data_IF_792631469860
#
_entry.id   IF_792631469860
#
_cell.length_a   1.000
_cell.length_b   1.000
_cell.length_c   1.000
_cell.angle_alpha   90.00
_cell.angle_beta   90.00
_cell.angle_gamma   90.00
#
_symmetry.space_group_name_H-M   'P 1'
#
loop_
_entity.id
_entity.type
_entity.pdbx_description
1 polymer ?
#
# COMPACT_ATOMS: atom_id res chain seq x y z
N UNK A 1 4.67 14.03 -19.18
CA UNK A 1 4.77 12.48 -18.33
C UNK A 1 5.96 12.00 -18.38
N UNK A 2 6.71 11.15 -17.45
CA UNK A 2 8.09 10.62 -17.93
C UNK A 2 7.34 9.64 -18.07
N UNK A 3 7.66 9.49 -19.40
CA UNK A 3 7.59 7.70 -20.29
C UNK A 3 8.26 6.21 -19.87
N UNK A 4 7.97 5.26 -20.34
CA UNK A 4 8.77 4.27 -19.93
C UNK A 4 10.03 4.25 -20.50
N UNK A 5 10.17 4.79 -21.57
CA UNK A 5 11.22 5.02 -22.86
C UNK A 5 12.26 5.64 -22.30
N UNK A 6 11.68 6.92 -21.29
CA UNK A 6 12.40 7.71 -20.25
C UNK A 6 13.54 7.16 -19.66
N UNK A 7 12.76 6.24 -19.12
CA UNK A 7 13.50 5.55 -17.88
C UNK A 7 13.81 4.24 -18.07
N UNK A 8 13.95 3.69 -19.17
CA UNK A 8 14.67 2.46 -19.76
C UNK A 8 16.29 3.17 -20.36
N UNK A 9 15.82 4.49 -21.05
CA UNK A 9 17.26 4.98 -20.74
C UNK A 9 18.11 5.53 -20.07
N UNK A 10 17.80 5.17 -18.68
CA UNK A 10 18.32 5.41 -17.19
C UNK A 10 18.93 4.11 -17.08
N UNK A 11 17.66 3.52 -16.97
CA UNK A 11 18.62 2.14 -17.12
C UNK A 11 19.17 0.99 -17.71
N UNK A 12 19.42 1.85 -19.05
CA UNK A 12 20.71 1.23 -20.26
C UNK A 12 22.25 1.82 -19.97
N UNK A 13 22.15 2.97 -18.83
CA UNK A 13 23.33 3.40 -18.26
C UNK A 13 23.80 2.74 -17.21
N UNK A 14 22.90 2.38 -16.34
CA UNK A 14 23.45 1.69 -15.28
C UNK A 14 24.64 0.80 -15.57
N UNK A 15 25.05 0.29 -14.66
CA UNK A 15 26.39 -0.94 -14.31
C UNK A 15 25.36 -2.04 -13.59
N UNK A 16 25.23 -3.31 -14.15
CA UNK A 16 24.11 -4.28 -14.00
C UNK A 16 24.59 -4.97 -12.61
N UNK A 17 26.36 -5.14 -12.61
CA UNK A 17 26.56 -5.55 -11.47
C UNK A 17 27.10 -4.62 -10.26
N UNK A 18 26.76 -3.53 -10.40
CA UNK A 18 26.54 -2.28 -9.67
C UNK A 18 25.09 -1.58 -9.28
N UNK A 19 24.21 -2.08 -9.09
CA UNK A 19 22.85 -2.02 -9.18
C UNK A 19 22.46 -1.81 -7.78
N UNK A 20 22.00 -0.80 -7.11
CA UNK A 20 21.38 -0.60 -5.85
C UNK A 20 20.05 -0.55 -5.73
N UNK A 21 19.41 -0.99 -4.62
CA UNK A 21 18.16 -1.01 -4.03
C UNK A 21 17.97 0.32 -3.09
N UNK A 22 17.20 0.96 -3.78
CA UNK A 22 17.29 2.71 -2.78
C UNK A 22 15.41 2.44 -2.16
N UNK A 23 15.28 3.60 -1.37
CA UNK A 23 13.74 3.15 -1.12
C UNK A 23 14.44 4.79 0.14
N UNK A 24 12.80 5.19 0.53
CA UNK A 24 12.69 6.37 1.71
C UNK A 24 12.59 5.65 2.69
N UNK A 25 13.12 5.95 3.95
CA UNK A 25 13.08 5.55 5.22
C UNK A 25 12.07 5.41 5.93
N UNK A 26 10.96 5.06 5.75
CA UNK A 26 9.71 5.20 6.24
C UNK A 26 9.51 3.24 5.84
N UNK A 27 8.07 3.04 6.16
CA UNK A 27 6.67 2.31 5.87
C UNK A 27 7.50 0.56 6.11
N UNK A 28 8.00 0.39 5.03
CA UNK A 28 8.54 -1.11 4.41
C UNK A 28 10.01 -0.77 4.39
N UNK A 29 10.43 0.28 4.72
CA UNK A 29 12.22 -0.12 4.38
C UNK A 29 12.92 -0.81 4.75
N UNK A 30 13.14 -1.07 6.18
CA UNK A 30 13.41 -2.11 6.89
C UNK A 30 12.92 -3.60 6.25
N UNK A 31 12.34 -3.78 5.51
CA UNK A 31 11.89 -5.01 5.36
C UNK A 31 12.44 -5.40 3.61
N UNK A 32 12.27 -4.03 3.01
CA UNK A 32 13.15 -4.21 1.37
C UNK A 32 14.55 -4.09 1.77
N UNK A 33 14.89 -3.62 2.90
CA UNK A 33 16.44 -3.37 2.89
C UNK A 33 17.12 -4.53 3.88
N UNK A 34 16.80 -5.40 4.46
CA UNK A 34 16.63 -6.83 4.64
C UNK A 34 16.87 -7.50 3.81
N UNK A 35 15.76 -7.64 2.28
CA UNK A 35 15.89 -8.30 1.16
C UNK A 35 16.84 -7.90 0.42
N UNK A 36 16.72 -6.87 -0.33
CA UNK A 36 18.25 -6.55 -1.07
C UNK A 36 19.33 -6.82 -0.65
N UNK A 37 19.61 -7.28 1.24
CA UNK A 37 21.21 -7.52 1.31
C UNK A 37 21.13 -9.06 1.45
N UNK A 38 19.98 -10.21 1.28
CA UNK A 38 19.51 -11.08 1.72
C UNK A 38 19.70 -11.98 0.01
N UNK A 39 19.78 -10.89 -1.16
CA UNK A 39 19.85 -10.92 -2.13
C UNK A 39 21.04 -10.67 -2.70
N UNK A 40 21.54 -9.87 -2.05
CA UNK A 40 23.61 -9.43 -2.86
C UNK A 40 23.55 -7.60 -3.23
N UNK A 41 22.38 -7.29 -3.22
CA UNK A 41 22.12 -6.00 -3.44
C UNK A 41 23.08 -4.60 -2.79
N UNK A 42 23.45 -3.51 -3.26
CA UNK A 42 23.70 -2.48 -1.73
C UNK A 42 22.39 -1.61 -1.77
N UNK A 43 22.65 -1.37 -0.69
CA UNK A 43 21.56 -0.57 0.03
C UNK A 43 21.43 0.78 0.08
N UNK A 44 20.34 1.51 -0.58
CA UNK A 44 20.53 2.82 0.00
C UNK A 44 19.19 4.18 0.76
N UNK A 45 19.45 4.58 1.82
CA UNK A 45 18.13 5.12 2.19
C UNK A 45 18.29 6.39 2.30
N UNK A 46 16.90 7.39 1.58
CA UNK A 46 16.86 8.53 1.80
C UNK A 46 15.94 8.86 2.91
N UNK A 47 16.76 9.32 4.19
CA UNK A 47 15.60 9.34 5.20
C UNK A 47 16.33 10.54 5.43
N UNK A 48 15.14 11.00 6.44
CA UNK A 48 15.24 12.46 7.47
C UNK A 48 15.77 11.80 8.29
N UNK A 49 16.47 13.31 8.82
CA UNK A 49 16.96 13.29 9.42
C UNK A 49 16.51 12.73 11.37
N UNK A 50 15.55 13.07 11.50
CA UNK A 50 14.93 12.42 12.58
C UNK A 50 15.09 11.10 12.78
N UNK A 51 14.73 10.23 11.51
CA UNK A 51 14.58 9.23 11.56
C UNK A 51 15.74 8.15 11.28
N UNK A 52 16.51 8.90 11.16
CA UNK A 52 18.50 7.93 10.99
C UNK A 52 18.34 6.46 12.01
N UNK A 53 17.70 7.28 13.80
CA UNK A 53 18.09 6.41 14.17
C UNK A 53 17.44 5.10 14.26
N UNK A 54 17.09 4.71 13.51
CA UNK A 54 15.75 3.70 13.16
C UNK A 54 16.67 2.45 12.00
N UNK A 55 17.30 3.18 10.80
CA UNK A 55 17.98 2.69 10.12
C UNK A 55 19.63 2.30 10.35
N UNK A 56 19.94 3.59 11.13
CA UNK A 56 21.66 2.82 12.09
C UNK A 56 21.55 1.60 13.39
N UNK A 57 20.53 1.78 13.81
CA UNK A 57 20.40 0.62 14.95
C UNK A 57 20.20 -0.64 14.32
N UNK A 58 18.87 -0.46 13.31
CA UNK A 58 19.09 -2.05 12.46
C UNK A 58 20.29 -2.26 11.63
N UNK A 59 21.43 -1.08 11.37
CA UNK A 59 22.62 -1.48 10.27
C UNK A 59 21.59 -1.90 8.99
N UNK A 60 20.64 -1.53 8.49
CA UNK A 60 19.30 -1.76 7.50
C UNK A 60 20.31 -1.48 6.03
N UNK A 61 20.76 -0.31 6.32
CA UNK A 61 21.26 0.63 4.77
C UNK A 61 22.65 0.55 4.59
N UNK A 62 23.21 0.36 4.05
CA UNK A 62 24.67 0.48 3.45
C UNK A 62 25.40 1.77 3.17
N UNK A 63 24.61 2.68 2.55
CA UNK A 63 24.38 4.19 2.25
C UNK A 63 22.66 5.04 2.84
N UNK A 64 23.30 6.39 3.51
CA UNK A 64 22.45 6.60 3.91
C UNK A 64 21.84 8.37 3.68
N UNK A 65 21.28 8.72 2.79
CA UNK A 65 21.25 10.27 2.16
C UNK A 65 20.60 11.22 3.04
N UNK A 66 20.78 11.53 3.97
CA UNK A 66 19.94 12.78 4.47
C UNK A 66 19.13 13.56 3.83
N UNK A 67 18.01 14.22 4.54
CA UNK A 67 17.03 14.86 3.68
C UNK A 67 15.88 15.59 4.98
N UNK A 68 15.86 16.66 4.80
CA UNK A 68 14.61 17.27 5.36
C UNK A 68 13.12 17.09 5.63
N UNK A 69 12.75 16.86 4.36
CA UNK A 69 11.30 16.71 3.86
C UNK A 69 11.48 15.18 2.54
N UNK A 70 10.88 14.23 3.07
CA UNK A 70 10.33 13.18 1.59
C UNK A 70 10.33 13.88 0.42
N UNK A 71 9.79 15.37 0.33
CA UNK A 71 9.42 16.17 -1.06
C UNK A 71 10.67 16.23 -1.50
N UNK A 72 12.03 15.75 -0.72
CA UNK A 72 12.88 16.27 -1.24
C UNK A 72 13.95 15.40 -2.36
N UNK A 73 13.43 14.59 -2.33
CA UNK A 73 13.01 13.08 -3.40
C UNK A 73 13.44 13.72 -4.80
N UNK A 74 12.98 14.25 -4.58
CA UNK A 74 12.59 15.60 -6.22
C UNK A 74 13.48 16.13 -6.60
N UNK A 75 14.23 16.51 -5.28
CA UNK A 75 15.44 17.61 -5.75
C UNK A 75 16.64 16.78 -6.99
N UNK A 76 16.92 17.29 -7.78
CA UNK A 76 17.39 16.80 -9.30
C UNK A 76 19.24 16.61 -8.80
N UNK A 77 19.50 17.61 -7.46
CA UNK A 77 21.15 17.03 -6.71
C UNK A 77 21.06 14.98 -5.83
N UNK A 78 19.90 15.20 -5.53
CA UNK A 78 19.31 13.70 -4.99
C UNK A 78 19.16 12.75 -5.67
N UNK A 79 18.63 12.94 -6.97
CA UNK A 79 18.13 12.31 -7.92
C UNK A 79 19.62 11.86 -8.43
N UNK A 80 19.93 12.55 -8.94
CA UNK A 80 21.59 13.04 -9.88
C UNK A 80 22.36 11.51 -8.92
N UNK A 81 22.66 11.82 -7.21
CA UNK A 81 23.31 11.43 -6.63
C UNK A 81 22.44 9.37 -6.54
N UNK A 82 21.44 9.53 -6.44
CA UNK A 82 20.43 8.42 -6.55
C UNK A 82 21.20 7.59 -8.48
N UNK A 83 21.45 8.38 -9.32
CA UNK A 83 21.36 7.62 -10.68
C UNK A 83 22.65 7.44 -10.93
N UNK A 84 24.03 8.14 -10.14
CA UNK A 84 25.54 7.49 -10.08
C UNK A 84 25.61 6.38 -9.10
N UNK A 85 24.53 6.22 -8.38
CA UNK A 85 24.14 4.86 -7.50
C UNK A 85 23.99 3.64 -7.58
N UNK A 86 23.46 3.47 -9.59
CA UNK A 86 22.53 3.36 -10.18
C UNK A 86 21.40 2.61 -9.60
N UNK A 87 20.44 3.02 -8.38
CA UNK A 87 19.45 2.65 -8.00
C UNK A 87 18.59 2.75 -8.39
N UNK A 88 17.73 1.45 -8.15
CA UNK A 88 15.88 1.02 -8.44
C UNK A 88 15.73 1.32 -7.56
N UNK A 89 14.47 2.38 -7.26
CA UNK A 89 13.53 2.59 -6.54
C UNK A 89 12.52 1.93 -6.09
N UNK A 90 12.13 1.15 -4.63
CA UNK A 90 11.37 0.94 -4.53
C UNK A 90 10.59 1.42 -3.30
N UNK A 91 9.31 1.52 -4.51
CA UNK A 91 7.91 2.56 -3.99
C UNK A 91 7.18 1.86 -2.85
N UNK A 92 6.77 2.67 -1.72
CA UNK A 92 6.15 1.92 -1.22
C UNK A 92 5.17 3.31 -0.36
N UNK A 93 3.88 2.45 0.51
CA UNK A 93 3.28 3.95 1.30
C UNK A 93 3.32 5.53 1.70
N UNK A 94 4.87 5.70 2.00
CA UNK A 94 5.22 6.83 2.44
C UNK A 94 5.34 7.93 0.41
N UNK A 95 5.46 7.27 -0.12
CA UNK A 95 5.61 7.56 -1.40
C UNK A 95 4.32 8.89 -2.11
N UNK A 96 3.08 8.07 -1.92
CA UNK A 96 2.06 8.87 -2.07
C UNK A 96 1.44 9.52 -0.81
N UNK A 97 1.78 9.20 -0.08
CA UNK A 97 1.78 10.31 1.52
C UNK A 97 2.57 11.44 1.22
N UNK A 98 3.65 11.73 1.14
CA UNK A 98 4.48 12.71 1.09
C UNK A 98 4.85 13.71 -0.32
N UNK A 99 4.62 12.41 -1.36
CA UNK A 99 5.04 12.87 -3.05
C UNK A 99 3.41 13.25 -3.58
N UNK A 100 3.61 14.49 -4.68
CA UNK A 100 2.01 14.58 -5.08
C UNK A 100 2.28 13.49 -6.16
N UNK A 101 1.21 12.55 -6.71
CA UNK A 101 1.29 12.33 -7.74
C UNK A 101 1.84 12.51 -9.03
N UNK A 102 1.44 13.77 -9.46
CA UNK A 102 1.70 14.56 -10.93
C UNK A 102 3.33 14.83 -10.39
N UNK A 103 3.79 15.11 -9.79
CA UNK A 103 5.15 15.39 -9.17
C UNK A 103 5.93 14.13 -9.29
N UNK A 104 5.73 12.61 -8.67
CA UNK A 104 5.98 11.27 -9.36
C UNK A 104 6.24 11.10 -10.77
N UNK A 105 4.89 11.60 -11.16
CA UNK A 105 4.52 10.93 -12.67
C UNK A 105 5.37 12.07 -13.70
N UNK A 106 5.64 13.27 -13.87
CA UNK A 106 6.11 14.38 -14.40
C UNK A 106 7.90 14.23 -14.03
N UNK A 107 8.44 14.34 -12.32
CA UNK A 107 9.96 15.17 -11.88
C UNK A 107 10.41 13.79 -11.55
N UNK A 108 10.23 12.47 -11.31
CA UNK A 108 10.76 11.96 -10.30
C UNK A 108 11.45 10.88 -11.55
N UNK A 109 12.98 11.65 -12.27
CA UNK A 109 13.55 10.58 -13.30
C UNK A 109 15.11 9.62 -12.54
N UNK A 110 14.02 8.96 -11.78
CA UNK A 110 14.72 7.50 -11.34
C UNK A 110 13.93 6.27 -11.97
N UNK A 111 14.76 5.08 -11.99
CA UNK A 111 14.01 3.81 -12.26
C UNK A 111 13.43 3.31 -11.08
N UNK A 112 11.71 3.10 -10.88
CA UNK A 112 11.11 2.34 -9.83
C UNK A 112 10.75 1.04 -10.75
N UNK A 113 10.84 0.00 -9.28
CA UNK A 113 10.44 -1.43 -9.49
C UNK A 113 9.14 -1.09 -9.37
N UNK A 114 8.07 -1.73 -10.33
CA UNK A 114 6.70 -1.68 -10.58
C UNK A 114 6.07 -0.92 -11.50
N UNK A 115 4.92 -0.33 -11.70
CA UNK A 115 4.45 0.18 -12.63
C UNK A 115 3.73 1.85 -11.88
N UNK A 116 4.36 2.86 -12.85
CA UNK A 116 4.42 4.18 -11.97
C UNK A 116 2.80 4.67 -12.12
N UNK A 117 2.23 4.34 -13.39
CA UNK A 117 1.05 4.89 -13.75
C UNK A 117 -0.03 4.43 -13.06
N UNK A 118 -0.05 3.27 -12.27
CA UNK A 118 -0.96 2.43 -11.60
C UNK A 118 -0.94 2.91 -9.90
N UNK A 119 0.45 4.30 -9.60
CA UNK A 119 0.42 4.62 -8.25
C UNK A 119 -0.97 5.71 -8.73
N UNK A 120 -1.34 5.99 -9.75
CA UNK A 120 -2.50 7.10 -10.01
C UNK A 120 -3.27 6.35 -9.94
N UNK A 121 -3.67 5.12 -10.08
CA UNK A 121 -5.30 4.42 -10.23
C UNK A 121 -5.39 4.15 -8.42
N UNK A 122 -4.55 3.79 -7.52
CA UNK A 122 -4.24 3.34 -6.26
C UNK A 122 -4.99 4.70 -5.25
N UNK A 123 -4.14 6.15 -5.78
CA UNK A 123 -4.75 7.58 -4.97
C UNK A 123 -6.61 7.89 -5.08
N UNK A 124 -6.63 7.49 -6.31
CA UNK A 124 -8.09 7.51 -6.54
C UNK A 124 -8.91 6.86 -6.96
N UNK A 125 -10.34 6.70 -5.74
CA UNK A 125 -10.57 5.86 -5.02
C UNK A 125 -12.45 5.33 -6.15
N UNK A 126 -12.66 6.26 -7.18
CA UNK A 126 -13.56 5.54 -8.26
C UNK A 126 -12.47 5.50 -9.29
N UNK A 127 -10.99 5.61 -9.46
CA UNK A 127 -10.62 4.47 -10.23
C UNK A 127 -10.44 2.73 -9.65
N UNK A 128 -10.07 3.04 -8.34
CA UNK A 128 -9.87 1.95 -7.83
C UNK A 128 -11.00 1.41 -7.61
N UNK A 129 -12.50 1.89 -7.69
CA UNK A 129 -13.91 1.10 -8.44
C UNK A 129 -14.15 0.64 -9.12
N UNK A 130 -13.53 1.43 -10.21
CA UNK A 130 -14.22 1.04 -11.49
C UNK A 130 -13.11 -0.41 -11.51
N UNK A 131 -11.47 -0.57 -11.38
CA UNK A 131 -10.84 -1.61 -11.57
C UNK A 131 -11.24 -2.84 -10.87
N UNK A 132 -11.74 -2.76 -9.35
CA UNK A 132 -12.08 -3.79 -8.85
C UNK A 132 -13.45 -4.35 -9.08
N UNK A 133 -14.56 -3.57 -9.58
CA UNK A 133 -15.49 -3.91 -10.47
C UNK A 133 -15.34 -4.56 -11.68
N UNK A 134 -14.04 -4.31 -12.36
CA UNK A 134 -13.98 -5.08 -13.65
C UNK A 134 -13.42 -6.14 -13.95
N UNK A 135 -12.48 -6.15 -12.58
CA UNK A 135 -12.25 -7.56 -11.85
C UNK A 135 -12.79 -8.26 -11.47
N UNK A 136 -14.46 -8.07 -11.67
CA UNK A 136 -15.05 -9.12 -10.78
C UNK A 136 -14.96 -9.34 -9.26
N UNK A 137 -14.90 -8.20 -8.71
CA UNK A 137 -15.08 -8.28 -7.45
C UNK A 137 -16.23 -7.60 -7.09
N UNK A 138 -15.96 -8.37 -5.58
CA UNK A 138 -17.57 -8.01 -5.07
C UNK A 138 -16.99 -6.55 -4.02
N UNK A 139 -17.56 -5.19 -4.00
CA UNK A 139 -17.35 -4.44 -3.11
C UNK A 139 -18.77 -3.79 -2.37
N UNK A 140 -17.94 -3.35 -1.50
CA UNK A 140 -19.08 -2.64 -0.51
C UNK A 140 -19.80 -1.34 -1.42
N UNK A 141 -21.54 -1.79 -0.76
CA UNK A 141 -22.69 -0.45 -1.50
C UNK A 141 -21.66 0.87 -1.17
N UNK A 142 -21.98 2.10 -2.33
CA UNK A 142 -21.44 3.13 -2.15
C UNK A 142 -22.45 4.22 -2.37
N UNK A 143 -22.55 5.14 -1.58
CA UNK A 143 -23.54 6.42 -1.44
C UNK A 143 -23.35 7.18 -1.97
N UNK A 144 -24.06 7.71 -3.01
CA UNK A 144 -23.86 9.36 -3.68
C UNK A 144 -24.06 10.03 -2.37
N UNK A 145 -24.88 10.35 -1.86
CA UNK A 145 -25.51 11.34 -1.02
C UNK A 145 -25.98 10.66 0.63
N UNK A 146 -25.75 11.50 1.39
CA UNK A 146 -25.91 10.94 2.78
C UNK A 146 -27.79 10.97 3.34
N UNK A 147 -28.81 11.55 2.29
CA UNK A 147 -29.78 10.70 2.43
C UNK A 147 -30.32 9.79 1.91
N UNK A 148 -29.52 8.87 1.18
CA UNK A 148 -29.33 7.85 0.96
C UNK A 148 -29.16 6.62 2.06
N UNK A 149 -28.77 6.92 2.66
CA UNK A 149 -28.07 6.05 3.99
C UNK A 149 -29.16 5.29 4.62
N UNK A 150 -29.35 4.19 4.21
CA UNK A 150 -30.32 2.86 5.01
C UNK A 150 -29.82 2.13 6.21
N UNK A 151 -28.63 2.03 6.39
CA UNK A 151 -28.09 0.74 6.92
C UNK A 151 -26.59 1.73 7.64
N UNK A 152 -25.75 0.77 8.47
CA UNK A 152 -24.55 0.37 9.02
C UNK A 152 -23.13 1.57 7.38
N UNK A 153 -23.00 2.49 8.22
CA UNK A 153 -22.31 3.39 7.07
C UNK A 153 -20.44 3.86 7.73
N UNK A 154 -19.74 3.83 6.71
CA UNK A 154 -18.36 4.24 7.06
C UNK A 154 -18.24 5.59 6.12
N UNK A 155 -18.38 6.89 6.62
CA UNK A 155 -18.42 8.41 6.11
C UNK A 155 -16.61 7.92 6.15
N UNK A 156 -16.04 8.91 5.16
CA UNK A 156 -14.56 9.08 5.13
C UNK A 156 -14.44 10.64 4.51
N UNK A 157 -13.56 11.58 5.06
CA UNK A 157 -13.60 12.79 4.44
C UNK A 157 -12.11 12.93 4.05
N UNK A 158 -12.68 13.79 2.93
CA UNK A 158 -10.76 14.40 1.98
C UNK A 158 -10.01 14.63 2.79
N UNK A 159 -8.65 13.89 2.28
CA UNK A 159 -7.32 13.73 2.97
C UNK A 159 -7.67 13.08 4.31
N UNK A 160 -8.35 11.96 4.66
CA UNK A 160 -7.79 11.16 5.49
C UNK A 160 -7.42 10.08 5.17
N UNK A 161 -5.79 10.14 6.00
CA UNK A 161 -4.73 9.37 5.52
C UNK A 161 -4.73 7.81 6.70
N UNK A 162 -4.25 6.92 6.45
CA UNK A 162 -4.72 5.60 7.79
C UNK A 162 -5.25 6.22 8.67
N UNK A 163 -6.67 6.35 7.74
CA UNK A 163 -7.91 6.17 8.74
C UNK A 163 -8.69 7.32 10.10
N UNK A 164 -7.44 8.26 10.06
CA UNK A 164 -7.96 9.48 10.28
C UNK A 164 -8.92 10.38 9.76
N UNK A 165 -10.09 10.42 10.27
CA UNK A 165 -10.99 11.73 9.90
C UNK A 165 -12.48 10.51 9.53
N UNK A 166 -12.25 8.52 9.55
CA UNK A 166 -13.71 8.16 9.27
C UNK A 166 -14.75 8.13 10.60
N UNK A 167 -15.50 7.70 10.38
CA UNK A 167 -17.07 7.71 11.61
C UNK A 167 -17.86 6.85 11.12
N UNK A 168 -18.55 6.60 11.99
CA UNK A 168 -19.69 5.54 11.44
C UNK A 168 -21.20 6.56 11.48
N UNK A 169 -21.93 6.17 10.38
CA UNK A 169 -23.40 6.98 10.63
C UNK A 169 -24.30 5.53 10.19
N UNK A 170 -25.73 5.61 10.27
CA UNK A 170 -26.73 4.47 10.25
C UNK A 170 -27.66 5.43 9.40
N UNK A 171 -28.27 6.57 9.54
CA UNK A 171 -29.25 7.44 8.81
C UNK A 171 -28.82 8.66 8.41
N UNK A 172 -29.59 9.32 7.62
CA UNK A 172 -29.15 11.01 7.47
C UNK A 172 -29.02 11.83 8.47
N UNK A 173 -29.69 11.60 9.08
CA UNK A 173 -30.65 12.32 10.48
C UNK A 173 -28.51 12.18 11.87
N UNK A 174 -28.31 11.04 12.00
CA UNK A 174 -26.82 10.44 12.69
C UNK A 174 -25.86 11.33 11.94
N UNK A 175 -25.99 11.19 10.82
CA UNK A 175 -25.13 11.79 9.99
C UNK A 175 -24.81 13.15 10.39
N UNK A 176 -26.35 14.18 9.72
CA UNK A 176 -26.19 15.47 10.44
C UNK A 176 -25.83 15.81 11.61
N UNK A 177 -26.13 15.46 12.87
CA UNK A 177 -25.85 14.98 13.57
C UNK A 177 -24.76 15.20 14.56
N UNK A 178 -23.46 14.05 14.09
CA UNK A 178 -22.34 13.92 14.19
C UNK A 178 -21.18 15.08 13.37
N UNK A 179 -22.07 15.31 12.38
CA UNK A 179 -21.01 16.40 11.32
C UNK A 179 -21.49 17.78 12.04
N UNK A 180 -22.53 18.12 12.27
CA UNK A 180 -22.49 19.38 13.29
C UNK A 180 -22.03 19.50 14.31
N UNK A 181 -21.74 18.42 15.47
CA UNK A 181 -20.89 18.54 16.43
C UNK A 181 -19.52 18.45 16.17
N UNK A 182 -18.70 17.89 15.20
CA UNK A 182 -17.57 18.18 14.41
C UNK A 182 -17.02 19.37 13.84
N UNK A 183 -18.23 20.03 13.60
CA UNK A 183 -18.02 21.40 12.50
C UNK A 183 -17.65 22.17 14.08
N UNK A 184 -18.66 21.78 14.98
CA UNK A 184 -18.77 23.40 16.31
C UNK A 184 -17.53 22.97 17.13
N UNK A 185 -16.81 21.82 17.18
CA UNK A 185 -15.75 21.23 17.88
C UNK A 185 -14.19 21.59 17.02
N UNK A 186 -14.63 22.10 15.63
CA UNK A 186 -13.57 22.40 14.85
C UNK A 186 -13.01 21.38 14.19
N UNK A 187 -13.63 19.94 14.16
CA UNK A 187 -12.44 19.14 13.68
C UNK A 187 -13.00 18.61 11.80
N UNK A 188 -13.68 19.84 11.91
CA UNK A 188 -14.45 19.68 10.25
C UNK A 188 -14.85 20.79 9.91
N UNK A 189 -14.43 21.11 8.44
CA UNK A 189 -14.83 22.58 8.04
C UNK A 189 -16.28 22.10 6.68
N UNK A 190 -17.11 22.82 6.79
CA UNK A 190 -18.45 22.82 6.16
C UNK A 190 -17.97 22.32 4.61
N UNK A 191 -16.86 22.70 3.79
CA UNK A 191 -16.47 22.22 2.48
C UNK A 191 -16.39 21.17 2.65
N UNK A 192 -15.70 20.38 3.45
CA UNK A 192 -15.23 18.84 3.69
C UNK A 192 -16.75 18.01 3.67
N UNK A 193 -17.53 18.23 4.00
CA UNK A 193 -19.21 17.41 4.20
C UNK A 193 -19.13 17.27 1.77
N UNK A 194 -19.31 18.19 1.12
CA UNK A 194 -19.40 17.77 -0.03
C UNK A 194 -18.46 16.61 -0.91
N UNK A 195 -17.56 16.85 -0.04
CA UNK A 195 -16.84 15.52 -0.84
C UNK A 195 -16.44 14.21 0.07
N UNK A 196 -17.23 13.89 1.24
CA UNK A 196 -17.22 12.54 1.83
C UNK A 196 -18.09 11.50 1.45
N UNK A 197 -17.07 10.23 1.25
CA UNK A 197 -17.15 9.57 0.30
C UNK A 197 -17.93 8.11 1.53
N UNK A 198 -19.01 7.81 1.00
CA UNK A 198 -19.90 6.95 2.16
C UNK A 198 -20.22 5.14 1.13
N UNK A 199 -19.67 4.77 2.40
CA UNK A 199 -19.37 3.32 2.27
C UNK A 199 -20.14 2.21 3.18
N UNK A 200 -20.92 1.26 2.33
CA UNK A 200 -21.39 0.24 3.62
C UNK A 200 -20.16 -0.01 4.45
N UNK A 201 -20.74 -0.18 5.59
CA UNK A 201 -20.00 -0.68 6.66
C UNK A 201 -20.11 -1.88 6.76
N UNK A 202 -19.23 -2.96 6.39
CA UNK A 202 -19.49 -4.27 6.05
C UNK A 202 -18.95 -5.46 7.50
N UNK A 203 -19.45 -5.66 7.95
CA UNK A 203 -19.06 -6.94 9.44
C UNK A 203 -18.65 -7.77 9.42
N UNK A 204 -17.52 -7.92 9.38
CA UNK A 204 -16.84 -9.55 9.34
C UNK A 204 -15.19 -8.94 9.97
N UNK A 205 -14.33 -9.63 9.35
CA UNK A 205 -13.26 -9.81 10.09
C UNK A 205 -12.17 -9.46 8.08
N UNK A 206 -11.32 -8.21 8.87
CA UNK A 206 -10.27 -7.60 8.12
C UNK A 206 -8.91 -8.86 7.54
N UNK A 207 -8.86 -8.93 6.40
CA UNK A 207 -7.67 -9.94 6.28
C UNK A 207 -7.36 -8.86 4.58
N UNK A 208 -6.16 -8.59 4.67
CA UNK A 208 -5.26 -7.92 3.77
C UNK A 208 -3.93 -8.96 2.61
N UNK A 209 -4.88 -9.54 1.87
CA UNK A 209 -3.72 -10.48 0.95
C UNK A 209 -2.47 -10.03 0.49
N UNK A 210 -1.63 -9.93 0.45
CA UNK A 210 -0.44 -9.63 0.02
C UNK A 210 0.05 -10.47 -0.98
N UNK A 211 -0.08 -10.16 -2.51
CA UNK A 211 0.36 -10.89 -3.54
C UNK A 211 1.37 -10.21 -4.30
N UNK A 212 2.39 -10.84 -5.63
CA UNK A 212 3.28 -10.57 -6.11
C UNK A 212 3.27 -11.13 -7.21
N UNK A 213 3.18 -10.42 -8.58
CA UNK A 213 2.58 -10.58 -9.83
C UNK A 213 4.62 -10.62 -10.47
N UNK A 214 4.74 -11.72 -10.54
CA UNK A 214 6.02 -12.14 -11.28
C UNK A 214 5.65 -11.43 -12.69
N UNK A 215 6.54 -10.32 -13.36
CA UNK A 215 6.37 -10.49 -14.58
C UNK A 215 7.26 -11.16 -15.68
N UNK A 216 8.11 -11.51 -15.42
CA UNK A 216 9.34 -12.15 -15.80
C UNK A 216 8.98 -14.13 -15.62
N UNK A 217 7.89 -14.45 -14.95
CA UNK A 217 7.08 -15.60 -14.81
C UNK A 217 5.91 -15.98 -15.03
N UNK A 218 5.45 -14.05 -15.76
CA UNK A 218 3.65 -14.15 -15.74
C UNK A 218 2.78 -15.03 -14.70
N UNK A 219 3.41 -14.81 -13.73
CA UNK A 219 2.67 -15.57 -12.46
C UNK A 219 2.13 -14.58 -11.06
N UNK A 220 1.18 -14.96 -10.89
CA UNK A 220 0.69 -13.74 -9.49
C UNK A 220 0.63 -15.47 -8.22
N UNK A 221 1.37 -14.66 -7.33
CA UNK A 221 1.68 -15.27 -5.79
C UNK A 221 0.91 -14.52 -4.87
N UNK A 222 0.79 -15.42 -3.88
CA UNK A 222 0.34 -14.98 -2.33
C UNK A 222 1.25 -15.60 -1.47
N UNK A 223 1.93 -14.46 -0.96
CA UNK A 223 2.89 -14.35 -0.19
C UNK A 223 2.78 -14.37 1.42
N UNK A 224 1.82 -13.37 1.30
CA UNK A 224 1.61 -13.47 3.12
C UNK A 224 -0.46 -13.05 3.03
N UNK A 225 -0.49 -12.97 4.54
CA UNK A 225 -2.07 -12.13 4.83
C UNK A 225 -1.94 -11.87 6.62
N UNK A 226 -2.29 -10.34 6.48
CA UNK A 226 -2.32 -9.80 7.42
C UNK A 226 -3.54 -9.11 8.06
N UNK A 227 -4.13 -8.95 9.42
CA UNK A 227 -5.02 -7.75 9.56
C UNK A 227 -4.50 -6.58 10.17
N UNK A 228 -4.54 -5.57 9.57
CA UNK A 228 -4.23 -3.40 10.26
C UNK A 228 -4.60 -4.07 11.99
N UNK A 229 -3.99 -3.35 12.72
CA UNK A 229 -4.15 -3.28 14.14
C UNK A 229 -4.13 -1.69 14.04
N UNK A 230 -5.39 -1.29 14.70
CA UNK A 230 -5.64 0.06 14.37
C UNK A 230 -6.47 1.12 15.40
N UNK A 231 -5.51 2.23 16.04
CA UNK A 231 -5.96 2.69 17.18
C UNK A 231 -6.97 4.00 16.40
N UNK A 232 -8.22 3.74 17.09
CA UNK A 232 -8.33 3.29 18.51
C UNK A 232 -9.83 2.18 18.93
N UNK A 233 -9.80 2.05 17.15
CA UNK A 233 -10.99 1.12 17.02
C UNK A 233 -10.81 -0.68 17.31
N UNK A 234 -9.53 -1.47 17.30
CA UNK A 234 -9.54 -2.36 18.26
C UNK A 234 -9.40 -2.41 19.79
N UNK A 235 -9.22 -1.15 20.04
CA UNK A 235 -8.76 -1.07 21.45
C UNK A 235 -10.27 -0.92 22.22
N UNK A 236 -11.21 -0.48 21.88
CA UNK A 236 -12.78 -0.57 22.32
C UNK A 236 -13.57 -1.69 22.56
N UNK A 237 -13.04 -2.37 21.86
CA UNK A 237 -13.37 -3.56 22.86
C UNK A 237 -13.18 -3.78 24.20
N UNK A 238 -12.32 -3.80 24.76
CA UNK A 238 -11.65 -3.68 26.20
C UNK A 238 -12.21 -3.13 27.09
N UNK A 239 -13.04 -2.05 26.42
CA UNK A 239 -13.71 -1.32 27.35
C UNK A 239 -15.03 -1.81 28.06
N UNK A 240 -15.65 -1.90 28.87
CA UNK A 240 -17.46 -2.28 29.08
C UNK A 240 -18.37 -1.65 28.28
N UNK A 241 -18.93 -1.65 27.78
CA UNK A 241 -20.03 -1.64 26.93
C UNK A 241 -21.05 0.08 27.89
N UNK A 242 -21.32 -0.15 29.52
CA UNK A 242 -21.52 0.63 30.33
C UNK A 242 -20.54 2.08 30.48
N UNK A 243 -18.88 1.45 30.48
CA UNK A 243 -17.98 2.66 30.18
C UNK A 243 -17.78 3.25 28.99
N UNK A 244 -18.10 2.59 27.81
CA UNK A 244 -18.16 3.34 26.64
C UNK A 244 -18.95 4.14 26.48
N UNK A 245 -20.21 4.40 27.05
CA UNK A 245 -21.67 5.25 26.89
C UNK A 245 -21.52 6.85 27.34
N UNK A 246 -20.50 6.31 28.97
CA UNK A 246 -20.11 7.81 29.42
C UNK A 246 -19.08 8.41 29.11
N UNK A 247 -18.05 8.07 27.87
CA UNK A 247 -17.51 8.65 27.52
C UNK A 247 -17.58 9.47 25.63
N UNK A 248 -16.97 10.25 25.77
CA UNK A 248 -17.45 10.61 24.06
C UNK A 248 -16.32 10.65 23.26
N UNK A 249 -16.48 9.50 23.14
CA UNK A 249 -15.40 8.45 22.06
C UNK A 249 -15.76 8.24 21.04
N UNK A 250 -15.31 8.67 19.81
CA UNK A 250 -15.62 8.92 18.17
C UNK A 250 -14.17 7.53 17.64
N UNK A 251 -14.23 6.38 17.92
CA UNK A 251 -13.03 5.25 17.41
C UNK A 251 -12.17 6.04 16.21
N UNK A 252 -11.00 6.37 16.49
CA UNK A 252 -10.09 6.47 15.01
C UNK A 252 -9.99 4.70 14.32
N UNK A 253 -9.48 4.82 13.06
CA UNK A 253 -8.92 3.60 12.52
C UNK A 253 -7.44 4.03 12.56
N UNK A 254 -6.67 4.88 12.94
CA UNK A 254 -5.00 4.90 13.07
C UNK A 254 -4.07 3.67 12.98
N UNK A 255 -3.41 3.68 11.58
CA UNK A 255 -3.03 2.03 11.79
C UNK A 255 -1.97 2.43 12.73
N UNK A 256 -1.74 1.39 14.00
CA UNK A 256 -0.43 1.45 14.65
C UNK A 256 0.39 0.16 14.38
N UNK A 257 0.06 -1.09 13.75
CA UNK A 257 0.39 -2.01 13.42
C UNK A 257 -0.13 -3.19 12.25
N UNK A 258 0.19 -4.19 12.55
CA UNK A 258 -0.02 -5.45 12.25
C UNK A 258 -0.21 -6.58 12.70
N UNK A 259 -1.16 -7.57 12.78
CA UNK A 259 -0.92 -9.32 12.91
C UNK A 259 -1.12 -9.99 12.18
N UNK A 260 -0.32 -11.09 11.85
CA UNK A 260 -0.32 -12.26 11.09
C UNK A 260 -1.39 -12.99 11.24
N UNK A 261 -2.01 -13.50 9.90
CA UNK A 261 -2.58 -14.43 10.12
C UNK A 261 -3.40 -15.63 8.65
N UNK A 262 -3.57 -16.69 8.97
CA UNK A 262 -3.89 -17.72 8.17
C UNK A 262 -5.63 -17.34 7.76
N UNK A 263 -6.13 -17.84 6.64
CA UNK A 263 -7.10 -18.04 6.58
C UNK A 263 -7.23 -19.46 6.39
N UNK A 264 -9.39 -20.23 6.48
CA UNK A 264 -9.43 -21.19 6.25
C UNK A 264 -9.33 -21.49 4.27
N UNK A 265 -8.17 -22.02 4.62
CA UNK A 265 -8.35 -23.04 3.20
C UNK A 265 -8.88 -22.85 2.25
N UNK A 266 -10.22 -23.59 2.43
CA UNK A 266 -10.97 -23.53 1.36
C UNK A 266 -11.21 -22.07 0.77
N UNK A 267 -11.22 -21.12 1.55
CA UNK A 267 -10.93 -19.45 0.65
C UNK A 267 -10.13 -19.47 -0.54
N UNK A 268 -9.10 -20.31 -0.16
CA UNK A 268 -7.90 -20.29 -1.21
C UNK A 268 -7.75 -19.58 -2.80
N UNK A 269 -8.60 -20.93 -2.79
CA UNK A 269 -9.03 -20.88 -4.49
C UNK A 269 -9.95 -19.84 -5.22
N UNK A 270 -10.70 -18.77 -3.72
CA UNK A 270 -10.90 -17.72 -4.44
C UNK A 270 -10.49 -16.37 -4.54
N UNK A 271 -9.43 -16.34 -3.56
CA UNK A 271 -8.21 -15.52 -3.32
C UNK A 271 -7.40 -15.53 -4.25
N UNK A 272 -6.65 -16.56 -4.56
CA UNK A 272 -5.77 -16.78 -5.86
C UNK A 272 -6.67 -16.45 -7.45
N UNK A 273 -8.08 -16.84 -7.52
CA UNK A 273 -8.42 -15.96 -8.50
C UNK A 273 -8.87 -14.59 -8.21
N UNK A 274 -8.86 -13.97 -7.49
CA UNK A 274 -9.06 -12.67 -7.56
C UNK A 274 -7.87 -11.65 -7.42
N UNK A 275 -6.80 -12.07 -7.10
CA UNK A 275 -5.48 -11.83 -7.95
C UNK A 275 -5.28 -12.04 -9.70
N UNK A 276 -5.33 -12.78 -9.36
CA UNK A 276 -4.96 -13.04 -11.22
C UNK A 276 -6.22 -12.42 -12.05
N UNK A 277 -7.60 -11.97 -11.25
CA UNK A 277 -8.57 -10.96 -12.51
C UNK A 277 -7.97 -9.48 -11.98
N UNK A 278 -7.33 -8.86 -10.91
CA UNK A 278 -7.03 -7.72 -10.62
C UNK A 278 -5.82 -7.80 -11.73
N UNK A 279 -4.83 -8.69 -11.62
CA UNK A 279 -3.54 -8.51 -12.18
C UNK A 279 -4.06 -8.14 -13.89
N UNK A 280 -4.98 -9.08 -14.66
CA UNK A 280 -5.30 -9.65 -16.29
C UNK A 280 -6.08 -8.03 -16.17
N UNK A 281 -7.09 -7.28 -15.59
CA UNK A 281 -7.36 -6.18 -15.77
C UNK A 281 -6.35 -4.49 -15.32
N UNK A 282 -5.81 -4.91 -14.54
CA UNK A 282 -4.43 -4.16 -14.17
C UNK A 282 -3.66 -4.01 -15.77
N UNK A 283 -3.73 -4.98 -16.87
CA UNK A 283 -2.69 -4.66 -18.31
C UNK A 283 -3.87 -3.79 -18.94
N UNK A 284 -5.30 -3.93 -18.99
CA UNK A 284 -5.75 -3.47 -19.92
C UNK A 284 -6.05 -1.07 -19.62
N UNK A 285 -5.51 -1.38 -18.16
CA UNK A 285 -5.86 0.08 -17.82
C UNK A 285 -4.76 1.15 -17.60
N UNK A 286 -3.63 0.02 -17.32
CA UNK A 286 -2.10 1.05 -16.66
C UNK A 286 -1.47 0.13 -17.40
N UNK A 287 -0.77 -0.09 -18.84
CA UNK A 287 -0.05 -1.33 -19.39
C UNK A 287 1.39 -0.92 -18.66
N UNK A 288 2.06 -2.20 -18.45
CA UNK A 288 2.33 -3.47 -18.59
C UNK A 288 1.44 -4.05 -17.59
N UNK A 289 0.89 -3.44 -16.81
CA UNK A 289 -0.35 -3.85 -15.58
C UNK A 289 0.72 -3.71 -14.38
N UNK A 290 -0.05 -4.42 -13.33
CA UNK A 290 0.54 -4.44 -11.77
C UNK A 290 2.45 -5.46 -12.39
N UNK A 291 3.24 -4.80 -11.92
CA UNK A 291 4.76 -5.19 -11.49
C UNK A 291 5.30 -5.53 -10.30
N UNK A 292 5.32 -6.80 -9.57
CA UNK A 292 5.78 -6.82 -8.61
C UNK A 292 4.49 -6.67 -7.14
N UNK A 293 4.89 -6.06 -5.52
CA UNK A 293 3.85 -6.54 -4.76
C UNK A 293 2.54 -5.46 -5.04
N UNK A 294 1.02 -6.40 -4.52
CA UNK A 294 0.40 -5.41 -4.44
C UNK A 294 -0.63 -6.44 -3.34
N UNK A 295 -1.78 -5.51 -2.53
CA UNK A 295 -2.32 -5.78 -1.90
C UNK A 295 -3.90 -5.79 -1.65
N UNK A 296 -4.79 -6.64 -1.61
CA UNK A 296 -6.29 -6.61 -1.76
C UNK A 296 -6.65 -6.29 -0.13
N UNK A 297 -7.56 -5.38 0.21
CA UNK A 297 -7.75 -4.65 1.29
C UNK A 297 -9.66 -5.64 1.54
N UNK A 298 -9.78 -6.25 2.40
CA UNK A 298 -11.25 -7.45 2.58
C UNK A 298 -11.45 -7.20 3.73
N UNK A 299 -12.58 -7.43 3.52
CA UNK A 299 -13.39 -7.80 4.86
C UNK A 299 -13.85 -9.09 4.39
N UNK A 300 -14.15 -10.08 5.20
CA UNK A 300 -14.88 -11.32 5.07
C UNK A 300 -15.88 -11.69 6.01
N UNK A 301 -17.24 -12.10 5.97
CA UNK A 301 -18.51 -11.95 6.54
C UNK A 301 -18.27 -13.38 7.27
N UNK A 302 -19.31 -13.76 7.84
CA UNK A 302 -20.18 -15.08 9.01
C UNK A 302 -20.22 -15.66 7.52
N UNK A 303 -20.86 -15.17 6.83
CA UNK A 303 -20.99 -16.38 5.28
C UNK A 303 -20.17 -16.43 4.24
N UNK A 304 -18.50 -16.05 4.54
CA UNK A 304 -17.58 -16.20 3.95
C UNK A 304 -17.39 -15.48 2.82
N UNK A 305 -18.65 -14.60 2.64
CA UNK A 305 -18.61 -13.40 1.72
C UNK A 305 -17.47 -12.43 1.58
N UNK A 306 -16.19 -12.41 0.48
CA UNK A 306 -15.61 -11.86 0.76
C UNK A 306 -15.84 -10.07 -0.16
N UNK A 307 -15.64 -9.12 0.50
CA UNK A 307 -15.73 -7.69 -0.12
C UNK A 307 -14.49 -6.94 -0.28
N UNK A 308 -13.91 -6.67 -1.07
CA UNK A 308 -12.37 -5.44 -1.35
C UNK A 308 -13.46 -4.64 -1.04
N UNK A 309 -12.84 -3.93 0.00
CA UNK A 309 -13.06 -2.16 0.03
C UNK A 309 -12.14 -1.39 -0.87
N UNK A 310 -10.61 -1.74 -0.57
CA UNK A 310 -9.54 -1.42 -1.31
C UNK A 310 -7.95 -1.90 -1.83
N UNK A 311 -7.50 -1.14 -2.86
CA UNK A 311 -6.15 -2.33 -3.55
C UNK A 311 -5.08 -1.00 -3.23
N UNK A 312 -3.81 -1.96 -2.83
CA UNK A 312 -2.73 -1.05 -2.79
C UNK A 312 -1.98 -1.67 -4.11
N UNK A 313 -0.97 -0.93 -4.84
CA UNK A 313 -0.70 -1.41 -6.50
C UNK A 313 0.80 -1.44 -5.87
N UNK A 314 1.60 -1.39 -4.71
CA UNK A 314 2.93 -1.41 -4.31
C UNK A 314 3.13 -2.72 -2.85
N UNK A 315 4.04 -2.96 -2.12
CA UNK A 315 4.20 -3.35 -1.16
C UNK A 315 3.17 -2.22 0.29
N UNK A 316 2.66 -3.05 1.03
CA UNK A 316 2.14 -2.45 2.13
C UNK A 316 2.67 -3.08 3.67
N UNK A 317 2.66 -2.24 4.41
CA UNK A 317 3.16 -2.13 5.95
C UNK A 317 2.77 -3.94 6.51
N UNK A 318 1.32 -4.10 6.30
CA UNK A 318 1.62 -5.82 6.52
C UNK A 318 2.50 -6.59 6.16
N UNK A 319 2.98 -6.65 5.37
CA UNK A 319 3.92 -7.42 4.47
C UNK A 319 5.38 -7.54 5.80
N UNK A 320 5.20 -6.55 7.04
CA UNK A 320 6.37 -6.65 7.84
C UNK A 320 6.37 -7.57 8.91
N UNK A 321 4.80 -8.03 8.77
CA UNK A 321 4.85 -9.23 10.12
C UNK A 321 5.22 -10.78 9.62
N UNK A 322 5.58 -10.74 8.37
CA UNK A 322 5.95 -11.57 7.48
C UNK A 322 7.30 -12.08 7.22
N UNK A 323 8.27 -11.21 7.71
CA UNK A 323 9.74 -10.97 7.32
C UNK A 323 10.22 -12.42 8.01
N UNK A 324 10.35 -13.39 7.06
CA UNK A 324 11.06 -14.58 7.29
C UNK A 324 10.17 -15.63 7.90
N UNK A 325 8.45 -15.71 7.83
CA UNK A 325 8.03 -16.04 8.67
C UNK A 325 6.57 -16.46 8.11
N UNK A 326 6.10 -15.97 6.97
CA UNK A 326 4.69 -16.14 6.38
C UNK A 326 4.93 -17.43 5.77
N UNK A 327 3.44 -18.41 6.59
CA UNK A 327 3.57 -19.46 6.16
C UNK A 327 3.22 -19.73 4.61
N UNK A 328 2.39 -18.73 3.57
CA UNK A 328 2.21 -19.22 2.20
C UNK A 328 3.98 -18.85 1.27
N UNK A 329 4.64 -17.81 1.68
CA UNK A 329 6.06 -17.93 1.68
C UNK A 329 6.48 -19.16 1.62
N UNK A 330 6.63 -19.56 2.64
CA UNK A 330 7.14 -20.94 3.13
C UNK A 330 6.61 -21.94 2.71
N UNK A 331 5.88 -22.31 2.15
CA UNK A 331 4.79 -23.29 1.26
C UNK A 331 6.00 -23.51 -0.06
N UNK A 332 6.16 -21.98 -0.83
CA UNK A 332 6.11 -21.66 -2.22
C UNK A 332 7.80 -21.77 -2.22
N UNK A 333 8.45 -21.19 -0.98
CA UNK A 333 9.67 -21.25 -0.93
C UNK A 333 10.92 -21.93 -0.30
N UNK A 334 10.21 -22.37 0.50
CA UNK A 334 11.03 -22.76 2.08
C UNK A 334 11.46 -21.20 2.74
N UNK A 335 12.45 -21.48 3.41
CA UNK A 335 12.53 -20.60 4.71
C UNK A 335 12.82 -19.12 4.28
N UNK A 336 12.90 -18.37 4.83
CA UNK A 336 13.44 -17.40 4.75
C UNK A 336 12.87 -16.49 3.50
N UNK A 337 11.77 -16.46 2.88
CA UNK A 337 11.18 -15.49 1.48
C UNK A 337 10.22 -14.82 2.62
N UNK A 338 10.18 -13.12 2.33
CA UNK A 338 9.19 -12.47 2.17
C UNK A 338 9.08 -11.75 1.19
N UNK A 339 8.17 -10.36 1.36
CA UNK A 339 7.75 -9.35 0.36
C UNK A 339 9.09 -8.50 -0.05
N UNK A 340 10.29 -8.20 0.62
CA UNK A 340 10.95 -7.14 0.56
C UNK A 340 12.63 -8.52 -0.39
N UNK A 341 12.40 -9.68 0.24
CA UNK A 341 13.58 -10.31 -0.60
C UNK A 341 13.10 -10.68 -1.80
N UNK A 342 11.60 -11.20 -2.03
CA UNK A 342 11.03 -11.58 -3.38
C UNK A 342 11.12 -9.88 -4.50
N UNK A 343 11.07 -9.08 -4.27
CA UNK A 343 11.64 -7.75 -4.88
C UNK A 343 12.53 -8.25 -5.47
N UNK A 344 13.50 -8.15 -4.38
CA UNK A 344 14.88 -8.15 -4.87
C UNK A 344 15.20 -8.99 -5.82
N UNK A 345 14.73 -10.28 -5.04
CA UNK A 345 14.97 -11.21 -6.43
C UNK A 345 14.47 -11.28 -7.64
N UNK A 346 13.29 -10.53 -8.08
CA UNK A 346 12.97 -10.16 -9.02
C UNK A 346 13.79 -9.53 -10.07
N UNK A 347 14.85 -8.12 -8.70
CA UNK A 347 15.42 -7.66 -9.70
C UNK A 347 16.58 -8.55 -10.45
N UNK A 348 17.05 -8.98 -9.15
CA UNK A 348 18.04 -9.94 -9.47
C UNK A 348 17.63 -11.00 -10.85
N UNK A 349 16.79 -11.89 -11.07
CA UNK A 349 16.12 -12.38 -12.47
C UNK A 349 16.36 -11.14 -13.54
N UNK A 350 15.84 -10.36 -13.36
CA UNK A 350 15.46 -9.29 -14.73
C UNK A 350 17.12 -8.53 -14.94
N UNK A 351 18.34 -8.76 -14.22
CA UNK A 351 19.21 -8.55 -14.21
C UNK A 351 20.32 -9.72 -15.07
N UNK A 352 20.09 -10.54 -14.54
CA UNK A 352 20.71 -11.86 -14.74
C UNK A 352 19.65 -12.67 -16.44
N UNK A 353 18.74 -11.99 -16.67
CA UNK A 353 17.85 -12.09 -17.81
C UNK A 353 18.06 -11.15 -18.76
N UNK A 354 18.96 -9.84 -18.19
CA UNK A 354 18.40 -9.14 -18.88
C UNK A 354 17.36 -8.34 -19.57
N UNK A 355 16.69 -8.14 -18.68
CA UNK A 355 14.98 -7.86 -18.83
C UNK A 355 14.64 -6.95 -17.80
N UNK A 356 16.04 -5.95 -17.15
CA UNK A 356 15.34 -5.30 -16.06
C UNK A 356 14.04 -4.29 -16.38
N UNK A 357 14.55 -3.82 -17.58
CA UNK A 357 13.42 -2.73 -18.17
C UNK A 357 11.75 -3.16 -18.50
N UNK A 358 11.90 -4.15 -18.02
CA UNK A 358 10.27 -5.47 -18.32
C UNK A 358 9.78 -4.78 -16.55
N UNK A 359 10.49 -4.67 -15.65
CA UNK A 359 10.19 -4.26 -14.13
C UNK A 359 10.19 -3.37 -13.82
N UNK A 360 10.62 -2.15 -14.31
CA UNK A 360 10.84 -0.82 -13.63
C UNK A 360 10.22 -0.06 -14.93
N UNK A 361 9.78 0.99 -14.12
CA UNK A 361 8.96 2.46 -14.56
C UNK A 361 8.84 3.58 -13.27
#
# INVERSE_FOLDING_TARGET
MIEKEDINAIVKDYTKDKISIGTLGSHSALNIFKGAKEEGFRTVCICRKKDEIVYRRFSSADEVILIEDFSDLLDEEIQERLRRLNVILIPHGSFNAYLSMDKILNELYLPMFGNRKLLSWEIDREKQRIWLRRAGLTIPKIFEDSDQIDRLVIAKFPGARGGKGYFLVNSPESFKAKTEKMIRNGHLKREDLKRTYFQEYMIGVNAYIQYFQSTLQDEVEMLGIDKRYESAVDGIGRIPASEQLQIDLNPTYTIVGNIPITLRESLLPEIFKMGDNVVRVSKEIAPPGIIGPFCLENVITDKLDIFTFEISARIVAGSNVGIGTSPYAYLKYGERMYMGRRIAREIRLGIEKNKLEKIVY
#
